data_IF_704057525213
#
_entry.id   IF_704057525213
#
_cell.length_a   1.000
_cell.length_b   1.000
_cell.length_c   1.000
_cell.angle_alpha   90.00
_cell.angle_beta   90.00
_cell.angle_gamma   90.00
#
_symmetry.space_group_name_H-M   'P 1'
#
loop_
_entity.id
_entity.type
_entity.pdbx_description
1 polymer ?
#
# COMPACT_ATOMS: atom_id res chain seq x y z
N UNK A 1 1.37 -8.39 14.44
CA UNK A 1 1.92 -8.42 13.40
C UNK A 1 3.12 -9.53 13.75
N UNK A 2 3.62 -9.78 12.62
CA UNK A 2 5.05 -10.92 13.20
C UNK A 2 6.08 -10.23 12.22
N UNK A 3 7.33 -9.96 12.51
CA UNK A 3 8.17 -9.17 11.82
C UNK A 3 9.05 -10.31 11.38
N UNK A 4 9.53 -10.16 9.59
CA UNK A 4 10.76 -10.58 9.16
C UNK A 4 11.28 -9.66 8.68
N UNK A 5 12.84 -10.14 8.73
CA UNK A 5 13.97 -9.47 8.31
C UNK A 5 14.69 -10.22 7.36
N UNK A 6 14.70 -10.05 6.04
CA UNK A 6 15.54 -10.83 4.37
C UNK A 6 15.95 -9.61 3.99
N UNK A 7 17.14 -9.68 3.95
CA UNK A 7 18.19 -8.59 3.61
C UNK A 7 18.61 -9.63 2.15
N UNK A 8 17.87 -9.50 1.01
CA UNK A 8 18.19 -10.29 -0.59
C UNK A 8 17.66 -8.81 -1.25
N UNK A 9 18.89 -8.82 -1.78
CA UNK A 9 18.94 -7.59 -3.29
C UNK A 9 17.21 -8.17 -4.05
N UNK A 10 17.11 -9.52 -4.43
CA UNK A 10 16.21 -9.90 -5.44
C UNK A 10 14.96 -9.85 -5.04
N UNK A 11 14.70 -9.68 -3.47
CA UNK A 11 13.19 -9.47 -2.92
C UNK A 11 12.85 -8.25 -3.08
N UNK A 12 13.90 -7.27 -2.70
CA UNK A 12 13.37 -5.75 -2.86
C UNK A 12 12.78 -5.89 -4.11
N UNK A 13 13.81 -6.20 -5.48
CA UNK A 13 13.54 -5.80 -6.68
C UNK A 13 11.46 -6.90 -7.03
N UNK A 14 11.24 -7.67 -5.83
CA UNK A 14 10.04 -8.59 -6.46
C UNK A 14 9.08 -7.38 -6.01
N UNK A 15 9.64 -7.17 -4.59
CA UNK A 15 8.13 -6.13 -3.89
C UNK A 15 8.18 -5.11 -4.51
N UNK A 16 9.15 -4.56 -5.10
CA UNK A 16 8.98 -2.98 -6.09
C UNK A 16 7.95 -3.09 -6.84
N UNK A 17 7.42 -4.45 -7.91
CA UNK A 17 6.54 -4.65 -8.71
C UNK A 17 5.01 -5.20 -7.30
N UNK A 18 5.13 -6.02 -6.52
CA UNK A 18 4.29 -6.08 -5.97
C UNK A 18 3.87 -5.17 -5.01
N UNK A 19 4.08 -4.04 -4.76
CA UNK A 19 3.51 -3.10 -4.54
C UNK A 19 2.21 -2.02 -5.18
N UNK A 20 1.98 -2.87 -6.50
CA UNK A 20 0.71 -2.76 -7.43
C UNK A 20 -0.30 -3.81 -6.39
N UNK A 21 0.62 -4.57 -6.15
CA UNK A 21 -1.10 -5.75 -5.54
C UNK A 21 -1.67 -5.43 -4.48
N UNK A 22 -0.60 -4.50 -3.46
CA UNK A 22 -1.00 -3.47 -2.39
C UNK A 22 -0.44 -4.19 -1.33
N UNK A 23 -0.06 -3.17 -0.28
CA UNK A 23 0.10 -3.44 1.05
C UNK A 23 -0.44 -2.47 2.14
N UNK A 24 -0.12 -2.87 3.83
CA UNK A 24 -0.90 -1.77 4.51
C UNK A 24 -0.12 -0.44 5.07
N UNK A 25 -0.46 0.10 5.17
CA UNK A 25 -0.36 1.45 6.12
C UNK A 25 -1.00 1.42 7.68
N UNK A 26 -0.73 1.84 9.04
CA UNK A 26 -1.25 1.62 9.25
C UNK A 26 -1.55 3.43 10.02
N UNK A 27 -2.99 3.39 9.99
CA UNK A 27 -3.66 4.58 10.07
C UNK A 27 -4.07 4.86 11.52
N UNK A 28 -4.18 6.38 12.39
CA UNK A 28 -6.10 6.32 13.35
C UNK A 28 -6.98 6.40 12.13
N UNK A 29 -8.27 6.12 12.38
CA UNK A 29 -9.35 5.70 11.74
C UNK A 29 -10.15 7.33 11.71
N UNK A 30 -10.96 7.41 10.22
CA UNK A 30 -11.55 8.83 10.07
C UNK A 30 -10.40 9.80 9.60
N UNK A 31 -9.22 9.50 9.23
CA UNK A 31 -8.41 10.88 8.66
C UNK A 31 -8.64 10.60 6.89
N UNK A 32 -8.64 12.21 7.09
CA UNK A 32 -9.02 12.67 5.52
C UNK A 32 -7.63 12.01 4.67
N UNK A 33 -8.00 11.84 3.04
CA UNK A 33 -6.63 11.19 2.40
C UNK A 33 -5.74 11.97 2.16
N UNK A 34 -5.89 13.53 2.55
CA UNK A 34 -4.97 14.23 2.37
C UNK A 34 -3.60 13.99 3.64
N UNK A 35 -4.03 13.67 4.91
CA UNK A 35 -3.59 13.58 6.20
C UNK A 35 -2.95 12.40 6.18
N UNK A 36 -3.71 11.43 5.38
CA UNK A 36 -3.27 9.85 5.12
C UNK A 36 -1.99 9.81 4.89
N UNK A 37 -2.23 10.40 3.46
CA UNK A 37 -1.01 10.35 2.47
C UNK A 37 0.50 10.91 3.18
N UNK A 38 -0.08 12.26 3.63
CA UNK A 38 0.99 13.07 3.96
C UNK A 38 1.66 12.70 5.53
N UNK A 39 0.93 11.98 6.58
CA UNK A 39 1.41 11.71 7.75
C UNK A 39 1.94 10.54 7.86
N UNK A 40 0.82 9.70 7.24
CA UNK A 40 1.24 8.19 7.42
C UNK A 40 1.77 7.24 6.68
N UNK A 41 1.01 8.11 5.23
CA UNK A 41 2.29 7.50 4.15
C UNK A 41 4.17 8.52 4.16
N UNK A 42 3.74 9.47 4.66
CA UNK A 42 4.74 10.27 4.14
C UNK A 42 5.24 10.56 3.30
N UNK A 43 4.31 11.20 2.48
CA UNK A 43 4.51 11.84 1.28
C UNK A 43 4.10 12.58 1.56
N UNK A 44 5.18 13.82 0.15
CA UNK A 44 5.55 15.37 0.65
C UNK A 44 4.07 15.76 -0.09
N UNK A 45 3.91 17.29 0.43
CA UNK A 45 2.77 17.67 0.19
C UNK A 45 2.71 18.35 -1.05
N UNK A 46 3.82 18.60 -2.03
CA UNK A 46 4.22 18.70 -3.27
C UNK A 46 3.97 18.12 -3.85
N UNK A 47 4.39 16.90 -4.09
CA UNK A 47 4.43 15.27 -4.54
C UNK A 47 2.52 15.12 -4.26
N UNK A 48 1.57 15.35 -3.62
CA UNK A 48 0.46 15.00 -3.85
C UNK A 48 -0.07 15.26 -4.56
N UNK A 49 -0.09 16.99 -4.20
CA UNK A 49 -0.73 17.99 -5.16
C UNK A 49 -0.46 17.90 -6.40
N UNK A 50 1.32 17.60 -7.08
CA UNK A 50 1.46 17.95 -8.51
C UNK A 50 1.85 16.56 -9.06
N UNK A 51 2.07 15.25 -8.35
CA UNK A 51 2.52 14.10 -9.22
C UNK A 51 1.05 13.05 -8.83
N UNK A 52 0.55 13.03 -7.95
CA UNK A 52 -0.93 11.99 -7.46
C UNK A 52 -1.96 12.77 -8.39
N UNK A 53 -2.23 12.06 -9.69
CA UNK A 53 -3.24 13.00 -10.29
C UNK A 53 -4.55 11.85 -10.14
N UNK A 54 -4.76 10.63 -9.91
CA UNK A 54 -5.78 9.65 -9.21
C UNK A 54 -5.65 9.11 -8.41
N UNK A 55 -6.83 9.55 -7.87
CA UNK A 55 -6.62 8.31 -6.37
C UNK A 55 -8.39 7.64 -6.81
N UNK A 56 -7.77 6.21 -6.39
CA UNK A 56 -9.23 5.44 -6.15
C UNK A 56 -9.62 4.97 -4.78
N UNK A 57 -10.80 5.10 -4.00
CA UNK A 57 -11.00 4.66 -2.92
C UNK A 57 -11.69 3.60 -2.76
N UNK A 58 -11.97 2.66 -2.48
CA UNK A 58 -12.36 1.23 -2.30
C UNK A 58 -13.05 0.90 -4.13
N UNK A 59 -11.99 1.55 -4.88
CA UNK A 59 -12.60 1.17 -6.52
C UNK A 59 -13.44 2.57 -7.36
N UNK A 60 -13.56 3.31 -6.23
CA UNK A 60 -14.24 4.63 -6.63
C UNK A 60 -13.17 5.93 -6.82
N UNK A 61 -13.05 6.77 -8.04
CA UNK A 61 -12.51 7.65 -8.34
C UNK A 61 -12.73 8.79 -7.15
N UNK A 62 -11.75 9.73 -6.56
CA UNK A 62 -11.82 10.32 -5.42
C UNK A 62 -11.32 11.81 -6.37
N UNK A 63 -12.60 12.52 -6.34
CA UNK A 63 -12.06 14.35 -6.71
C UNK A 63 -10.96 15.05 -5.40
N UNK A 64 -11.90 15.20 -4.34
CA UNK A 64 -11.53 15.73 -2.97
C UNK A 64 -11.09 14.90 -1.89
N UNK A 65 -9.42 14.86 -1.68
CA UNK A 65 -8.83 14.41 -0.95
C UNK A 65 -9.00 14.45 0.33
N UNK A 66 -9.73 15.98 0.78
CA UNK A 66 -10.30 16.55 2.08
C UNK A 66 -11.56 15.97 2.20
N UNK A 67 -12.03 15.15 1.81
CA UNK A 67 -13.59 15.07 1.65
C UNK A 67 -14.33 13.52 2.36
N UNK A 68 -13.04 12.80 1.70
CA UNK A 68 -12.61 11.03 1.94
C UNK A 68 -12.02 10.57 2.67
N UNK A 69 -12.39 10.09 3.94
CA UNK A 69 -11.83 9.38 5.28
C UNK A 69 -11.61 7.95 4.92
N UNK A 70 -10.02 7.36 5.15
CA UNK A 70 -10.15 6.08 5.42
C UNK A 70 -10.55 5.64 6.24
N UNK A 71 -10.98 4.46 6.69
CA UNK A 71 -11.41 3.35 7.50
C UNK A 71 -10.72 2.05 7.50
N UNK A 72 -10.72 1.33 8.54
CA UNK A 72 -10.33 0.13 8.30
C UNK A 72 -10.83 -0.57 7.57
N UNK A 73 -9.98 -1.54 6.71
CA UNK A 73 -10.23 -1.65 5.33
C UNK A 73 -9.86 -1.13 3.95
N UNK A 74 -10.13 -0.24 4.11
CA UNK A 74 -10.08 0.81 3.07
C UNK A 74 -9.09 0.17 1.74
N UNK A 75 -9.61 0.52 1.01
CA UNK A 75 -8.36 -0.04 -0.16
C UNK A 75 -8.08 1.80 -0.97
N UNK A 76 -6.50 2.07 -1.66
CA UNK A 76 -6.48 3.25 -1.61
C UNK A 76 -5.47 2.52 -3.32
N UNK A 77 -5.72 2.77 -4.47
CA UNK A 77 -5.08 2.67 -5.05
C UNK A 77 -4.60 4.19 -6.03
N UNK A 78 -3.20 4.25 -5.97
CA UNK A 78 -2.25 6.04 -5.91
C UNK A 78 -2.04 6.06 -7.68
N UNK A 79 -2.24 6.59 -8.19
CA UNK A 79 -1.55 7.00 -9.68
C UNK A 79 -0.85 8.28 -9.75
N UNK A 80 -0.39 8.60 -10.95
CA UNK A 80 0.04 9.97 -12.04
C UNK A 80 -1.02 10.31 -12.40
N UNK A 81 -0.53 11.12 -13.62
CA UNK A 81 -1.65 11.02 -14.97
C UNK A 81 -0.89 9.66 -15.50
N UNK A 82 -2.44 9.16 -16.33
CA UNK A 82 -2.81 7.57 -16.80
C UNK A 82 -2.93 8.08 -18.32
N UNK A 83 -2.46 7.47 -19.50
CA UNK A 83 -2.67 7.59 -20.56
C UNK A 83 -4.06 7.49 -21.04
N UNK A 84 -4.13 7.58 -22.43
CA UNK A 84 -5.62 7.39 -22.48
C UNK A 84 -6.68 8.08 -22.47
N UNK A 85 -8.05 7.65 -23.12
CA UNK A 85 -9.33 8.36 -22.61
C UNK A 85 -9.97 8.11 -21.29
N UNK A 86 -9.75 6.62 -20.75
CA UNK A 86 -10.21 6.22 -19.47
C UNK A 86 -9.27 6.46 -18.64
N UNK A 87 -8.04 6.98 -18.51
CA UNK A 87 -7.23 8.11 -17.99
C UNK A 87 -7.29 9.75 -17.74
N UNK A 88 -7.79 9.75 -18.81
CA UNK A 88 -8.04 11.42 -18.70
C UNK A 88 -9.58 11.61 -18.01
N UNK A 89 -10.46 10.40 -18.32
CA UNK A 89 -11.84 10.75 -17.45
C UNK A 89 -11.40 10.63 -15.88
N UNK A 90 -10.14 9.03 -15.54
CA UNK A 90 -10.61 8.94 -14.31
C UNK A 90 -9.30 10.17 -13.64
N UNK A 91 -8.71 11.47 -13.98
CA UNK A 91 -7.85 12.08 -13.31
C UNK A 91 -8.95 12.89 -12.21
N UNK A 92 -8.35 13.22 -11.13
CA UNK A 92 -8.58 14.34 -10.32
C UNK A 92 -8.69 15.37 -10.86
N UNK A 93 -9.94 16.50 -10.49
CA UNK A 93 -9.71 17.71 -11.61
C UNK A 93 -10.35 17.65 -13.23
N UNK A 94 -10.84 16.36 -13.76
CA UNK A 94 -10.41 16.10 -15.21
C UNK A 94 -11.61 17.25 -15.66
N UNK A 95 -11.89 18.08 -16.57
CA UNK A 95 -12.69 18.32 -17.03
C UNK A 95 -13.93 17.14 -18.10
N UNK A 96 -13.61 16.23 -17.87
CA UNK A 96 -14.62 14.97 -18.04
C UNK A 96 -15.18 14.07 -16.63
N UNK A 97 -14.64 14.94 -15.50
CA UNK A 97 -15.20 14.63 -14.61
C UNK A 97 -16.48 14.23 -13.94
N UNK A 98 -18.00 15.14 -14.78
CA UNK A 98 -18.98 14.72 -15.18
C UNK A 98 -19.36 13.35 -15.40
N UNK A 99 -18.31 12.76 -16.35
CA UNK A 99 -19.04 11.46 -16.80
C UNK A 99 -18.44 10.22 -15.49
N UNK A 100 -18.39 11.11 -14.64
CA UNK A 100 -17.90 9.70 -13.66
C UNK A 100 -18.79 9.88 -12.22
N UNK A 101 -19.38 11.02 -12.31
CA UNK A 101 -19.88 11.63 -10.96
C UNK A 101 -20.79 10.81 -10.30
N UNK A 102 -21.27 9.49 -10.84
CA UNK A 102 -22.29 8.92 -9.94
C UNK A 102 -21.74 7.49 -8.98
N UNK A 103 -20.36 7.66 -9.57
CA UNK A 103 -19.35 6.59 -9.20
C UNK A 103 -18.29 7.05 -8.31
N UNK A 104 -18.69 8.16 -7.84
CA UNK A 104 -17.17 8.97 -7.30
C UNK A 104 -17.04 9.12 -5.61
N UNK A 105 -16.37 8.91 -5.32
CA UNK A 105 -16.47 8.95 -3.46
C UNK A 105 -16.39 10.54 -3.18
N UNK A 106 -17.75 11.00 -2.63
CA UNK A 106 -18.08 12.26 -2.72
C UNK A 106 -17.61 12.30 -0.82
N UNK A 107 -17.44 10.94 0.26
CA UNK A 107 -17.00 11.10 1.07
C UNK A 107 -18.39 11.28 2.22
N UNK A 108 -18.35 11.06 3.84
CA UNK A 108 -19.38 11.64 4.34
C UNK A 108 -19.09 11.52 6.04
N UNK A 109 -19.95 12.37 6.61
CA UNK A 109 -20.18 12.27 8.21
C UNK A 109 -19.38 11.26 8.91
N UNK A 110 -18.18 11.07 9.28
CA UNK A 110 -17.44 9.67 10.01
C UNK A 110 -17.10 10.22 11.31
N UNK A 111 -17.85 9.55 12.17
CA UNK A 111 -17.51 9.84 13.50
C UNK A 111 -15.88 8.68 13.48
N UNK A 112 -14.44 9.32 14.05
CA UNK A 112 -13.53 8.43 14.36
C UNK A 112 -14.07 7.53 15.44
N UNK A 113 -13.68 5.76 15.59
CA UNK A 113 -13.64 5.63 16.66
C UNK A 113 -11.98 5.71 17.37
N UNK A 114 -11.22 6.30 16.99
CA UNK A 114 -9.76 6.94 17.30
C UNK A 114 -8.94 5.43 17.57
N UNK A 115 -8.95 4.55 16.97
CA UNK A 115 -8.60 3.32 16.71
C UNK A 115 -7.59 3.67 15.80
N UNK A 116 -6.42 2.64 16.09
CA UNK A 116 -5.98 2.03 14.67
C UNK A 116 -6.07 1.15 13.76
N UNK A 117 -6.14 1.60 12.32
CA UNK A 117 -6.42 0.74 11.55
C UNK A 117 -5.59 0.24 9.98
N UNK A 118 -5.68 -0.69 9.56
CA UNK A 118 -5.12 -0.97 8.31
C UNK A 118 -5.90 -0.38 6.57
N UNK A 119 -4.63 0.54 6.16
CA UNK A 119 -5.40 0.89 4.95
C UNK A 119 -4.28 -0.13 4.23
N UNK A 120 -4.78 -0.55 2.91
CA UNK A 120 -4.49 -1.19 2.01
C UNK A 120 -4.21 -0.13 0.47
N UNK A 121 -2.87 0.06 0.32
CA UNK A 121 -2.03 1.37 -0.38
C UNK A 121 -1.54 0.01 -1.60
N UNK A 122 -2.25 0.95 -2.73
CA UNK A 122 -1.30 0.26 -4.09
C UNK A 122 -0.80 1.52 -4.74
N UNK A 123 0.45 1.07 -5.39
CA UNK A 123 0.83 2.33 -6.15
C UNK A 123 1.11 1.65 -7.72
N UNK A 124 0.55 2.78 -8.40
CA UNK A 124 0.85 2.70 -10.15
C UNK A 124 2.06 3.80 -10.65
N UNK A 125 2.04 3.52 -11.90
CA UNK A 125 2.92 4.38 -12.28
C UNK A 125 4.21 4.99 -11.97
N UNK A 126 4.55 6.28 -12.38
CA UNK A 126 4.88 7.52 -11.63
C UNK A 126 5.23 7.54 -10.11
N UNK A 127 4.00 7.44 -9.54
CA UNK A 127 4.25 6.77 -7.92
C UNK A 127 4.63 5.79 -7.41
N UNK A 128 4.50 4.55 -8.21
CA UNK A 128 5.38 3.28 -8.13
C UNK A 128 6.94 3.83 -8.22
N UNK A 129 7.52 4.51 -8.71
CA UNK A 129 8.57 4.52 -9.22
C UNK A 129 9.08 5.10 -8.45
N UNK A 130 8.49 6.38 -8.05
CA UNK A 130 9.12 7.38 -7.23
C UNK A 130 8.89 6.83 -5.55
N UNK A 131 8.09 6.17 -5.19
CA UNK A 131 7.70 6.09 -3.77
C UNK A 131 8.32 4.21 -3.40
N UNK A 132 8.31 3.45 -4.09
CA UNK A 132 8.79 1.97 -4.07
C UNK A 132 9.50 2.07 -3.06
N UNK A 133 10.65 2.42 -3.31
CA UNK A 133 11.81 2.01 -2.51
C UNK A 133 11.86 2.25 -1.19
N UNK A 134 11.15 4.08 -1.16
CA UNK A 134 10.79 4.67 0.38
C UNK A 134 9.93 3.76 1.02
N UNK A 135 9.40 3.39 0.03
CA UNK A 135 7.99 2.52 1.39
C UNK A 135 8.96 0.93 1.95
N UNK A 136 9.71 0.10 0.65
CA UNK A 136 10.18 -0.94 1.26
C UNK A 136 11.27 -1.00 2.31
N UNK A 137 12.44 0.46 2.21
CA UNK A 137 13.19 0.62 3.28
C UNK A 137 12.23 0.88 4.48
N UNK A 138 10.96 1.56 4.98
CA UNK A 138 10.41 1.23 5.76
C UNK A 138 10.34 -0.12 6.91
N UNK A 139 10.03 -1.05 5.84
CA UNK A 139 9.57 -2.33 6.26
C UNK A 139 8.25 -2.11 5.43
N UNK A 140 7.25 -3.54 4.75
CA UNK A 140 5.89 -3.09 4.00
C UNK A 140 4.96 -4.60 4.66
N UNK A 141 3.96 -3.90 5.18
CA UNK A 141 2.89 -4.59 5.85
C UNK A 141 2.12 -5.57 4.77
N UNK A 142 2.32 -6.86 5.42
CA UNK A 142 1.10 -7.66 3.77
C UNK A 142 0.66 -8.19 4.87
N UNK A 143 -0.55 -9.33 4.00
CA UNK A 143 -0.91 -10.30 4.52
C UNK A 143 -0.22 -11.60 4.21
N UNK A 144 -0.37 -12.62 5.45
CA UNK A 144 -0.05 -14.13 5.15
C UNK A 144 0.06 -14.69 3.85
N UNK A 145 -1.04 -14.53 3.01
CA UNK A 145 -1.14 -14.88 1.55
C UNK A 145 -0.32 -13.89 0.48
N UNK A 146 -0.18 -12.58 0.87
CA UNK A 146 0.98 -12.05 -0.43
C UNK A 146 1.85 -12.18 0.30
N UNK A 147 2.37 -12.49 1.36
CA UNK A 147 4.24 -12.61 1.58
C UNK A 147 4.37 -14.54 1.03
N UNK A 148 3.64 -15.58 1.06
CA UNK A 148 3.52 -16.69 0.72
C UNK A 148 4.02 -16.23 -0.58
N UNK A 149 2.34 -15.40 -1.35
CA UNK A 149 2.76 -15.50 -2.83
C UNK A 149 4.20 -14.79 -3.33
N UNK A 150 4.76 -13.75 -2.80
CA UNK A 150 6.41 -13.07 -3.10
C UNK A 150 7.14 -14.16 -2.60
N UNK A 151 7.65 -14.94 -1.69
CA UNK A 151 8.23 -16.03 -1.54
C UNK A 151 8.44 -17.20 -1.94
N UNK A 152 7.12 -17.83 -2.22
CA UNK A 152 7.14 -18.61 -3.75
C UNK A 152 7.85 -17.81 -5.07
N UNK A 153 7.87 -16.73 -5.45
CA UNK A 153 8.90 -16.34 -6.33
C UNK A 153 10.05 -16.48 -6.48
N UNK A 154 10.30 -16.42 -5.13
CA UNK A 154 12.20 -16.86 -4.56
C UNK A 154 12.38 -18.07 -4.42
N UNK A 155 12.85 -19.52 -5.46
CA UNK A 155 12.92 -20.73 -4.35
C UNK A 155 14.41 -21.05 -3.52
N UNK A 156 14.95 -19.91 -3.62
CA UNK A 156 15.66 -20.35 -2.52
C UNK A 156 15.67 -20.08 -1.00
N UNK A 157 14.42 -18.84 -0.89
CA UNK A 157 13.51 -19.14 0.32
C UNK A 157 12.60 -20.09 0.79
N UNK A 158 12.04 -20.79 -0.37
CA UNK A 158 11.48 -22.09 0.13
C UNK A 158 11.92 -23.26 -0.22
N UNK A 159 13.22 -23.60 -0.59
CA UNK A 159 13.60 -24.51 -1.03
C UNK A 159 14.67 -25.20 -0.11
N UNK A 160 15.77 -23.45 0.30
CA UNK A 160 16.76 -23.92 0.92
C UNK A 160 16.98 -23.76 2.56
N UNK A 161 15.57 -23.95 3.08
CA UNK A 161 15.48 -23.69 4.79
C UNK A 161 15.58 -22.50 5.44
N UNK A 162 15.61 -21.71 4.14
CA UNK A 162 15.98 -19.76 4.82
C UNK A 162 15.51 -19.58 5.95
N UNK A 163 16.51 -19.10 6.82
CA UNK A 163 16.40 -19.14 8.37
C UNK A 163 15.88 -16.98 7.82
N UNK A 164 14.57 -17.09 8.41
CA UNK A 164 14.57 -15.42 8.06
C UNK A 164 14.20 -15.09 9.69
N UNK A 165 15.18 -14.03 9.82
CA UNK A 165 15.66 -13.30 11.33
C UNK A 165 14.15 -12.99 11.62
N UNK A 166 13.43 -12.77 13.02
CA UNK A 166 12.81 -12.38 13.28
C UNK A 166 12.39 -11.64 14.60
N UNK A 167 11.46 -11.09 15.53
CA UNK A 167 11.96 -10.23 16.53
C UNK A 167 11.90 -11.12 18.06
N UNK A 168 11.39 -12.92 17.38
CA UNK A 168 11.86 -13.70 18.95
C UNK A 168 12.39 -14.97 18.29
N UNK A 169 12.25 -15.52 17.25
CA UNK A 169 13.24 -16.57 16.32
C UNK A 169 13.11 -17.13 15.24
N UNK A 170 14.21 -17.46 14.63
CA UNK A 170 14.54 -17.46 13.20
C UNK A 170 13.32 -18.30 12.85
N UNK A 171 13.00 -17.80 11.56
CA UNK A 171 11.50 -18.96 11.20
C UNK A 171 11.87 -19.31 9.81
N UNK A 172 11.98 -20.41 9.44
CA UNK A 172 11.36 -20.78 7.78
C UNK A 172 10.50 -20.47 7.00
N UNK A 173 10.48 -20.75 5.73
CA UNK A 173 8.88 -20.46 4.86
C UNK A 173 7.97 -21.38 5.44
N UNK A 174 8.52 -22.36 5.93
CA UNK A 174 7.73 -23.38 6.73
C UNK A 174 6.79 -23.41 7.72
N UNK A 175 7.27 -22.44 8.85
CA UNK A 175 7.13 -22.13 10.30
C UNK A 175 6.43 -21.02 9.42
N UNK A 176 6.15 -20.05 8.71
CA UNK A 176 5.66 -18.85 8.51
C UNK A 176 4.09 -19.73 7.39
N UNK A 177 3.92 -20.36 6.97
CA UNK A 177 3.28 -20.82 6.35
C UNK A 177 2.10 -21.76 7.26
N UNK A 178 2.37 -22.37 8.23
CA UNK A 178 1.94 -22.83 9.31
C UNK A 178 1.69 -22.00 10.17
N UNK A 179 1.95 -20.68 10.20
CA UNK A 179 2.16 -19.80 11.85
C UNK A 179 0.32 -19.22 11.58
N UNK A 180 -0.15 -19.05 12.83
CA UNK A 180 -1.70 -17.87 13.01
C UNK A 180 -1.02 -16.57 12.51
N UNK A 181 -0.08 -16.33 12.56
CA UNK A 181 -0.10 -14.79 12.40
C UNK A 181 -1.11 -13.87 11.09
N UNK A 182 -1.80 -13.36 10.70
CA UNK A 182 -2.36 -12.93 9.30
C UNK A 182 -1.57 -11.90 8.51
N UNK A 183 -1.00 -10.98 9.39
CA UNK A 183 -0.11 -10.12 9.06
C UNK A 183 1.09 -10.10 9.13
N UNK A 184 2.56 -9.79 8.07
CA UNK A 184 3.83 -10.07 8.65
C UNK A 184 4.09 -8.57 8.57
N UNK A 185 4.81 -7.80 8.73
CA UNK A 185 5.99 -6.80 8.54
C UNK A 185 7.23 -7.73 7.88
N UNK A 186 7.70 -7.04 6.54
CA UNK A 186 8.36 -7.35 5.90
C UNK A 186 9.93 -6.29 5.41
N UNK A 187 10.70 -6.57 6.12
CA UNK A 187 12.44 -5.69 5.83
C UNK A 187 13.25 -6.07 5.63
N UNK A 188 13.28 -5.62 3.83
CA UNK A 188 14.65 -6.28 3.17
C UNK A 188 15.92 -5.71 3.79
N UNK A 189 15.52 -4.70 4.67
CA UNK A 189 17.06 -4.03 5.02
C UNK A 189 17.23 -4.31 6.95
N UNK A 190 18.11 -4.31 7.76
CA UNK A 190 18.16 -4.24 9.03
C UNK A 190 17.51 -2.70 9.51
N UNK A 191 16.41 -2.23 9.99
CA UNK A 191 16.39 -0.94 10.40
C UNK A 191 16.89 -0.33 11.68
#
# INVERSE_FOLDING_TARGET
MKKIYAPLPELQEILFYELQSGFYVISVDAVNIRSFLKDFCRIDEQYIKNKIKTIFHNGNPVDNIDSVKVRDGSVLALSGAMPGLVGAMMRIQSPYAVMRDTITDKGGEIISSGKDICVRVKLFNVVLHDWAMDFISRGVILDKSDLIRIFKKLPQLVNNNYLFDTDEKPMTFSDIENSTFEKFILWTERP
#
